data_IF_760201439143
#
_entry.id   IF_760201439143
#
_cell.length_a   1.000
_cell.length_b   1.000
_cell.length_c   1.000
_cell.angle_alpha   90.00
_cell.angle_beta   90.00
_cell.angle_gamma   90.00
#
_symmetry.space_group_name_H-M   'P 1'
#
loop_
_entity.id
_entity.type
_entity.pdbx_description
1 polymer ?
#
# COMPACT_ATOMS: atom_id res chain seq x y z
N UNK A 1 -6.24 74.11 -7.45
CA UNK A 1 -5.18 73.21 -6.52
C UNK A 1 -6.34 72.00 -6.20
N UNK A 2 -7.33 71.97 -6.29
CA UNK A 2 -8.52 71.09 -6.27
C UNK A 2 -7.87 69.77 -6.89
N UNK A 3 -8.10 70.37 -8.57
CA UNK A 3 -8.05 69.30 -9.51
C UNK A 3 -6.91 68.74 -9.79
N UNK A 4 -5.60 69.57 -9.42
CA UNK A 4 -4.19 68.88 -9.58
C UNK A 4 -4.11 67.77 -8.58
N UNK A 5 -4.58 67.77 -7.33
CA UNK A 5 -4.48 67.12 -6.06
C UNK A 5 -5.68 65.91 -6.26
N UNK A 6 -6.99 65.80 -7.15
CA UNK A 6 -7.30 64.72 -7.53
C UNK A 6 -6.85 63.79 -8.31
N UNK A 7 -5.64 64.71 -9.77
CA UNK A 7 -5.26 63.95 -10.73
C UNK A 7 -4.06 63.34 -10.10
N UNK A 8 -3.25 63.86 -8.98
CA UNK A 8 -2.14 63.04 -8.16
C UNK A 8 -2.68 61.73 -7.76
N UNK A 9 -3.79 61.81 -7.01
CA UNK A 9 -4.40 60.80 -5.89
C UNK A 9 -5.14 59.47 -7.28
N UNK A 10 -5.42 60.06 -8.03
CA UNK A 10 -5.84 58.92 -9.24
C UNK A 10 -4.31 57.87 -9.71
N UNK A 11 -3.35 59.17 -10.46
CA UNK A 11 -2.03 58.04 -10.57
C UNK A 11 -1.51 57.16 -9.26
N UNK A 12 -1.63 57.63 -7.85
CA UNK A 12 -1.05 56.93 -6.96
C UNK A 12 -1.90 55.68 -6.78
N UNK A 13 -3.09 55.72 -6.63
CA UNK A 13 -4.02 54.83 -6.89
C UNK A 13 -4.13 53.92 -7.82
N UNK A 14 -3.83 54.23 -8.95
CA UNK A 14 -3.17 53.23 -10.02
C UNK A 14 -2.01 52.81 -9.82
N UNK A 15 -1.28 53.21 -9.81
CA UNK A 15 0.34 52.91 -9.36
C UNK A 15 -0.11 51.90 -8.03
N UNK A 16 -0.39 52.22 -7.22
CA UNK A 16 -0.40 51.11 -5.98
C UNK A 16 -1.84 49.84 -6.67
N UNK A 17 -2.16 49.85 -7.19
CA UNK A 17 -3.33 49.18 -7.83
C UNK A 17 -2.22 48.41 -8.61
N UNK A 18 -1.63 49.01 -9.75
CA UNK A 18 -0.84 47.77 -10.79
C UNK A 18 0.03 47.38 -10.40
N UNK A 19 0.90 48.17 -8.95
CA UNK A 19 2.05 47.10 -8.15
C UNK A 19 1.27 46.29 -7.76
N UNK A 20 0.03 46.15 -7.03
CA UNK A 20 -0.31 44.56 -6.55
C UNK A 20 -1.02 44.08 -7.26
N UNK A 21 -1.20 44.08 -8.78
CA UNK A 21 -1.46 43.32 -9.83
C UNK A 21 -0.46 42.28 -10.03
N UNK A 22 0.94 43.24 -9.99
CA UNK A 22 2.14 42.53 -10.24
C UNK A 22 2.62 42.26 -9.21
N UNK A 23 2.48 42.52 -8.08
CA UNK A 23 2.92 41.51 -6.57
C UNK A 23 2.15 40.29 -6.64
N UNK A 24 1.03 40.22 -7.31
CA UNK A 24 0.04 38.93 -7.27
C UNK A 24 0.11 38.23 -8.50
N UNK A 25 0.26 38.90 -9.54
CA UNK A 25 0.71 38.22 -11.00
C UNK A 25 2.08 36.97 -10.79
N UNK A 26 2.41 36.49 -9.69
CA UNK A 26 3.44 35.24 -9.41
C UNK A 26 1.95 34.08 -9.73
N UNK A 27 1.50 34.05 -10.73
CA UNK A 27 0.65 32.43 -11.16
C UNK A 27 2.04 31.30 -10.95
N UNK A 28 1.69 30.78 -9.60
CA UNK A 28 2.33 29.77 -9.71
C UNK A 28 1.86 28.66 -10.59
N UNK A 29 3.25 28.35 -11.44
CA UNK A 29 2.64 27.47 -12.69
C UNK A 29 3.01 26.53 -12.08
N UNK A 30 1.27 25.89 -11.74
CA UNK A 30 0.89 24.25 -10.52
C UNK A 30 1.57 23.41 -11.91
N UNK A 31 2.98 22.38 -11.29
CA UNK A 31 3.50 21.84 -11.93
C UNK A 31 2.25 20.43 -11.66
N UNK A 32 1.34 19.90 -12.61
CA UNK A 32 0.81 19.24 -12.62
C UNK A 32 1.93 17.66 -12.31
N UNK A 33 0.77 17.30 -10.91
CA UNK A 33 1.68 16.26 -10.47
C UNK A 33 1.40 14.88 -11.29
N UNK A 34 0.82 14.71 -11.96
CA UNK A 34 0.59 13.50 -13.23
C UNK A 34 0.34 14.29 -14.63
N UNK A 35 0.95 13.61 -15.96
CA UNK A 35 0.75 14.09 -16.91
C UNK A 35 -1.19 13.35 -17.47
N UNK A 36 -1.29 13.61 -18.30
CA UNK A 36 -2.60 13.39 -19.34
C UNK A 36 -2.72 12.21 -20.05
N UNK A 37 -1.22 11.67 -19.48
CA UNK A 37 -1.20 10.26 -19.90
C UNK A 37 -1.92 8.76 -19.35
N UNK A 38 -2.51 7.98 -19.93
CA UNK A 38 -3.36 6.41 -18.93
C UNK A 38 -2.08 5.99 -19.02
N UNK A 39 -1.53 5.73 -17.66
CA UNK A 39 -0.98 4.49 -17.23
C UNK A 39 -1.24 3.09 -17.27
N UNK A 40 -0.62 1.89 -18.26
CA UNK A 40 -0.68 0.61 -17.54
C UNK A 40 0.71 -0.22 -17.98
N UNK A 41 0.05 -1.71 -17.75
CA UNK A 41 1.55 -2.02 -17.75
C UNK A 41 2.18 -2.33 -18.99
N UNK A 42 3.41 -1.49 -18.45
CA UNK A 42 4.55 -1.36 -20.07
C UNK A 42 4.57 -0.11 -20.11
N UNK A 43 3.90 0.52 -19.39
CA UNK A 43 4.26 2.37 -19.20
C UNK A 43 5.38 2.59 -18.32
N UNK A 44 6.52 3.88 -18.45
CA UNK A 44 7.57 4.06 -17.84
C UNK A 44 7.00 5.49 -17.22
N UNK A 45 8.43 5.74 -16.33
CA UNK A 45 8.79 7.13 -16.52
C UNK A 45 8.50 7.95 -15.17
N UNK A 46 8.51 9.46 -15.34
CA UNK A 46 8.06 10.12 -13.93
C UNK A 46 6.47 10.06 -13.11
N UNK A 47 5.34 9.47 -13.87
CA UNK A 47 3.99 9.42 -13.84
C UNK A 47 4.36 7.84 -12.96
N UNK A 48 5.08 7.03 -13.65
CA UNK A 48 4.82 5.44 -12.74
C UNK A 48 5.61 5.80 -11.29
N UNK A 49 6.33 6.36 -11.08
CA UNK A 49 7.29 6.49 -10.41
C UNK A 49 6.52 7.41 -8.30
N UNK A 50 5.55 8.20 -9.61
CA UNK A 50 4.85 9.10 -8.62
C UNK A 50 3.74 8.44 -8.24
N UNK A 51 2.91 7.54 -8.98
CA UNK A 51 1.69 6.26 -8.92
C UNK A 51 2.48 5.45 -8.30
N UNK A 52 3.71 4.56 -7.94
CA UNK A 52 4.36 3.70 -7.19
C UNK A 52 4.63 4.50 -5.41
N UNK A 53 5.10 5.52 -5.79
CA UNK A 53 5.12 6.28 -4.34
C UNK A 53 4.31 6.87 -3.51
N UNK A 54 2.61 7.17 -3.75
CA UNK A 54 1.50 7.74 -3.61
C UNK A 54 0.87 5.80 -3.82
N UNK A 55 0.96 5.03 -4.28
CA UNK A 55 0.51 3.84 -3.58
C UNK A 55 1.45 3.23 -2.43
N UNK A 56 2.65 3.48 -2.40
CA UNK A 56 3.30 3.05 -1.38
C UNK A 56 2.70 3.70 0.19
N UNK A 57 3.09 5.12 -0.21
CA UNK A 57 2.22 5.62 0.70
C UNK A 57 0.88 5.39 1.66
N UNK A 58 0.14 4.84 0.47
CA UNK A 58 -1.45 4.42 0.74
C UNK A 58 -1.45 3.00 1.54
N UNK A 59 -0.22 1.82 1.41
CA UNK A 59 0.11 0.93 1.52
C UNK A 59 -0.80 -0.60 0.27
N UNK A 60 -1.18 0.10 -0.61
CA UNK A 60 -1.20 -0.89 -1.82
C UNK A 60 -0.03 -1.18 -2.50
N UNK A 61 1.08 -0.78 -2.21
CA UNK A 61 2.37 -1.23 -3.19
C UNK A 61 3.18 -1.05 -2.01
N UNK A 62 3.84 -2.18 -2.37
CA UNK A 62 5.19 -2.98 -1.57
C UNK A 62 7.09 -2.82 -2.41
N UNK A 63 6.45 -2.63 -3.33
CA UNK A 63 7.89 -3.13 -4.56
C UNK A 63 8.30 -1.38 -4.40
N UNK A 64 9.84 -1.80 -4.88
CA UNK A 64 10.46 -0.52 -5.34
C UNK A 64 9.81 0.62 -6.47
N UNK A 65 10.28 1.81 -6.15
CA UNK A 65 9.44 2.99 -6.57
C UNK A 65 10.84 2.84 -8.05
N UNK A 66 10.89 2.38 -9.46
CA UNK A 66 11.41 1.95 -10.01
C UNK A 66 11.15 2.44 -11.09
N UNK A 67 9.81 3.67 -11.14
CA UNK A 67 9.12 4.00 -12.42
C UNK A 67 9.10 3.13 -13.73
N UNK A 68 8.88 1.42 -13.16
CA UNK A 68 8.33 0.57 -14.14
C UNK A 68 6.93 0.01 -13.97
N UNK A 69 6.32 0.36 -14.98
CA UNK A 69 4.82 -0.12 -14.51
C UNK A 69 4.38 -1.74 -15.04
N UNK A 70 5.22 -2.21 -13.91
CA UNK A 70 4.76 -3.67 -14.08
C UNK A 70 3.96 -4.50 -13.43
N UNK A 71 3.94 -5.84 -12.97
CA UNK A 71 2.58 -6.45 -12.62
C UNK A 71 2.51 -6.17 -11.11
N UNK A 72 3.42 -5.90 -10.27
CA UNK A 72 3.31 -5.59 -9.11
C UNK A 72 2.76 -4.11 -8.88
N UNK A 73 2.95 -3.27 -9.91
CA UNK A 73 2.10 -1.98 -9.83
C UNK A 73 0.64 -2.15 -10.39
N UNK A 74 0.60 -2.86 -11.37
CA UNK A 74 -0.82 -3.38 -11.84
C UNK A 74 -1.96 -3.83 -10.42
N UNK A 75 -1.22 -4.85 -10.10
CA UNK A 75 -1.89 -5.52 -8.85
C UNK A 75 -2.25 -3.95 -7.39
N UNK A 76 -1.58 -3.04 -7.63
CA UNK A 76 -1.28 -2.41 -6.36
C UNK A 76 -2.43 -1.26 -6.83
N UNK A 77 -2.77 -0.92 -8.26
CA UNK A 77 -3.78 0.00 -9.24
C UNK A 77 -5.01 -0.85 -8.88
N UNK A 78 -5.25 -1.61 -9.16
CA UNK A 78 -6.38 -2.67 -9.46
C UNK A 78 -6.62 -2.87 -8.05
N UNK A 79 -6.18 -2.96 -6.49
CA UNK A 79 -6.28 -2.90 -5.62
C UNK A 79 -7.02 -1.79 -4.95
N UNK A 80 -6.33 -0.51 -5.46
CA UNK A 80 -6.63 1.05 -5.17
C UNK A 80 -7.56 1.13 -5.63
N UNK A 81 -8.12 0.83 -6.51
CA UNK A 81 -9.39 1.23 -8.10
C UNK A 81 -10.46 -0.01 -7.02
N UNK A 82 -10.61 -0.72 -6.46
CA UNK A 82 -11.32 -1.59 -6.24
C UNK A 82 -11.88 -0.98 -4.78
N UNK A 83 -10.87 -0.59 -3.60
CA UNK A 83 -10.91 0.12 -2.13
C UNK A 83 -11.61 1.42 -2.54
N UNK A 84 -11.41 2.08 -3.64
CA UNK A 84 -12.21 3.40 -4.01
C UNK A 84 -13.53 3.26 -4.62
N UNK A 85 -14.01 1.90 -4.98
CA UNK A 85 -15.18 1.75 -5.73
C UNK A 85 -15.27 2.17 -7.10
N UNK A 86 -14.01 2.32 -8.07
CA UNK A 86 -13.63 1.95 -9.27
C UNK A 86 -13.35 0.72 -10.08
N UNK A 87 -13.59 0.78 -11.08
CA UNK A 87 -13.16 -0.41 -11.97
C UNK A 87 -11.79 -0.78 -11.53
N UNK A 88 -11.94 -2.03 -11.19
CA UNK A 88 -10.40 -2.58 -10.80
C UNK A 88 -9.63 -3.18 -12.17
N UNK A 89 -9.33 -2.77 -12.83
CA UNK A 89 -8.97 -2.94 -14.31
C UNK A 89 -7.32 -3.06 -13.93
N UNK A 90 -6.98 -2.16 -13.41
CA UNK A 90 -5.38 -1.69 -13.47
C UNK A 90 -4.67 -0.88 -14.97
N UNK A 91 -6.04 0.34 -14.64
CA UNK A 91 -5.65 1.38 -15.91
C UNK A 91 -5.84 2.93 -15.49
N UNK A 92 -4.47 3.51 -14.96
CA UNK A 92 -4.64 5.05 -14.38
C UNK A 92 -5.14 6.01 -15.18
N UNK A 93 -6.38 5.65 -15.51
CA UNK A 93 -6.88 6.75 -16.20
C UNK A 93 -6.87 8.25 -15.04
N UNK A 94 -7.46 9.28 -15.84
CA UNK A 94 -7.97 10.50 -14.71
C UNK A 94 -8.71 10.15 -13.26
N UNK A 95 -10.03 9.31 -13.16
CA UNK A 95 -10.21 9.19 -12.09
C UNK A 95 -9.57 8.52 -11.19
N UNK A 96 -8.80 7.81 -11.46
CA UNK A 96 -7.78 7.13 -10.70
C UNK A 96 -6.92 7.98 -10.30
N UNK A 97 -6.49 8.42 -11.02
CA UNK A 97 -5.38 9.81 -10.58
C UNK A 97 -5.53 10.68 -9.50
N UNK A 98 -6.56 11.59 -9.94
CA UNK A 98 -7.71 11.86 -8.98
C UNK A 98 -7.83 12.29 -7.41
N UNK A 99 -8.47 10.07 -7.55
CA UNK A 99 -8.85 9.43 -6.37
C UNK A 99 -7.54 9.30 -5.65
N UNK A 100 -6.32 8.87 -6.41
CA UNK A 100 -4.59 8.98 -5.65
C UNK A 100 -4.51 10.50 -5.55
N UNK A 101 -4.20 11.34 -5.75
CA UNK A 101 -4.25 12.85 -5.23
C UNK A 101 -4.94 13.17 -4.47
N UNK A 102 -6.12 13.03 -4.14
CA UNK A 102 -7.27 13.27 -3.02
C UNK A 102 -6.86 12.59 -1.70
N UNK A 103 -6.26 11.01 -1.91
CA UNK A 103 -5.87 10.21 -1.00
C UNK A 103 -4.76 11.00 -0.06
N UNK A 104 -3.94 11.13 -1.24
CA UNK A 104 -2.52 11.40 -0.96
C UNK A 104 -1.91 13.00 -1.12
N UNK A 105 -2.75 14.30 -0.25
CA UNK A 105 -2.85 15.32 -0.29
C UNK A 105 -1.26 16.27 0.17
N UNK A 106 -0.61 15.19 1.27
CA UNK A 106 0.41 15.66 1.99
C UNK A 106 1.65 15.06 1.49
N UNK A 107 1.49 13.98 0.31
CA UNK A 107 2.56 13.30 -0.31
C UNK A 107 3.42 14.59 -1.39
N UNK A 108 4.71 13.60 -0.88
CA UNK A 108 5.86 14.83 -1.47
C UNK A 108 6.52 13.70 -1.75
N UNK A 109 7.21 13.25 -3.10
CA UNK A 109 8.09 12.91 -3.90
C UNK A 109 9.37 13.18 -3.03
N UNK A 110 9.96 11.77 -2.47
CA UNK A 110 10.76 11.42 -1.58
C UNK A 110 12.05 11.72 -3.25
N UNK A 111 12.70 12.79 -3.29
CA UNK A 111 13.59 12.54 -4.68
C UNK A 111 14.92 12.33 -4.04
N UNK A 112 15.00 11.02 -4.09
CA UNK A 112 16.23 10.38 -3.61
C UNK A 112 16.13 9.03 -4.37
N UNK A 113 16.39 8.96 -6.01
CA UNK A 113 17.22 8.42 -7.22
C UNK A 113 16.76 8.56 -8.23
N UNK A 114 17.33 9.92 -8.65
CA UNK A 114 18.00 10.19 -9.60
C UNK A 114 19.29 10.40 -9.75
N UNK A 115 20.37 9.71 -10.66
CA UNK A 115 21.73 9.87 -10.52
C UNK A 115 21.97 11.21 -11.49
N UNK A 116 23.15 12.00 -10.86
CA UNK A 116 23.52 12.92 -11.61
C UNK A 116 24.26 13.47 -10.61
N UNK A 117 25.74 13.40 -10.43
CA UNK A 117 26.44 13.69 -10.28
C UNK A 117 27.06 15.76 -9.53
N UNK A 118 27.19 15.77 -8.14
CA UNK A 118 28.46 16.70 -8.14
C UNK A 118 28.42 17.62 -6.45
N UNK A 119 29.36 17.24 -5.54
CA UNK A 119 29.70 18.65 -4.94
C UNK A 119 29.13 18.13 -3.32
N UNK A 120 29.52 17.72 -2.29
CA UNK A 120 29.75 17.75 -0.74
C UNK A 120 29.16 18.85 -0.27
N UNK A 121 28.71 18.88 1.17
CA UNK A 121 27.91 19.57 1.68
C UNK A 121 26.86 18.46 3.14
N UNK A 122 28.24 18.20 4.43
CA UNK A 122 27.45 17.99 5.46
C UNK A 122 26.53 18.88 6.06
N UNK A 123 25.20 18.52 6.20
CA UNK A 123 24.35 19.20 7.36
C UNK A 123 23.57 17.91 7.91
N UNK A 124 23.76 17.49 9.29
CA UNK A 124 23.06 17.24 10.21
C UNK A 124 21.86 17.10 10.17
N UNK A 125 20.86 16.51 9.98
CA UNK A 125 19.23 16.35 10.29
C UNK A 125 19.48 15.31 11.53
N UNK A 126 18.03 15.63 12.52
CA UNK A 126 17.85 15.62 13.83
C UNK A 126 17.12 14.05 13.73
N UNK A 127 17.57 13.29 14.37
CA UNK A 127 16.95 11.67 14.99
C UNK A 127 15.64 11.84 15.54
N UNK A 128 14.83 11.19 14.14
CA UNK A 128 13.23 10.63 14.63
C UNK A 128 13.73 9.22 14.43
N UNK A 129 14.14 9.05 15.39
CA UNK A 129 14.02 7.32 15.85
C UNK A 129 13.01 6.61 15.96
N UNK A 130 12.30 5.98 14.73
CA UNK A 130 11.52 5.03 14.91
C UNK A 130 11.40 4.25 12.83
N UNK A 131 13.09 3.81 12.98
CA UNK A 131 13.49 3.26 11.86
C UNK A 131 12.74 1.20 12.39
N UNK A 132 11.76 1.10 11.86
CA UNK A 132 11.07 -0.03 11.93
C UNK A 132 12.18 -0.85 12.31
N UNK A 133 11.77 -1.30 13.08
CA UNK A 133 12.38 -2.92 14.12
C UNK A 133 12.18 -4.32 12.73
N UNK A 134 13.46 -4.41 11.74
CA UNK A 134 12.94 -5.07 10.77
C UNK A 134 13.23 -6.27 11.67
N UNK A 135 12.26 -7.14 11.67
CA UNK A 135 11.90 -8.85 11.76
C UNK A 135 13.09 -9.50 11.15
N UNK A 136 13.57 -10.70 11.42
CA UNK A 136 14.62 -11.37 10.66
C UNK A 136 14.32 -12.01 9.19
N UNK A 137 12.55 -11.84 8.99
CA UNK A 137 12.08 -12.11 7.79
C UNK A 137 12.33 -10.91 6.45
N UNK A 138 12.49 -9.18 6.92
CA UNK A 138 12.78 -8.29 6.31
C UNK A 138 11.00 -7.72 5.99
N UNK A 139 10.23 -8.40 7.31
CA UNK A 139 8.13 -8.05 6.96
C UNK A 139 8.52 -5.89 7.67
N UNK A 140 7.64 -5.49 6.75
CA UNK A 140 7.23 -4.51 7.57
C UNK A 140 6.44 -4.49 8.64
N UNK A 141 5.83 -3.12 9.06
CA UNK A 141 4.75 -2.60 9.67
C UNK A 141 3.48 -3.32 9.43
N UNK A 142 3.43 -2.39 8.55
CA UNK A 142 1.88 -3.25 7.64
C UNK A 142 1.87 -4.40 7.12
N UNK A 143 2.91 -5.69 6.81
CA UNK A 143 2.93 -6.80 6.55
C UNK A 143 2.17 -7.44 8.02
N UNK A 144 3.05 -6.72 9.17
CA UNK A 144 2.59 -7.51 10.56
C UNK A 144 1.11 -7.12 10.05
N UNK A 145 0.69 -6.06 10.02
CA UNK A 145 -1.38 -5.81 10.04
C UNK A 145 -1.45 -6.43 8.96
N UNK A 146 -1.62 -6.15 7.99
CA UNK A 146 -2.59 -7.20 6.94
C UNK A 146 -2.20 -8.49 7.30
N UNK A 147 -1.06 -9.38 7.64
CA UNK A 147 -1.28 -10.65 8.32
C UNK A 147 -1.99 -11.27 9.75
N UNK A 148 -1.82 -10.04 10.55
CA UNK A 148 -3.04 -10.17 11.77
C UNK A 148 -4.31 -9.97 11.47
N UNK A 149 -5.12 -8.91 10.36
CA UNK A 149 -6.47 -9.19 10.23
C UNK A 149 -6.83 -10.48 9.00
N UNK A 150 -5.78 -10.59 8.38
CA UNK A 150 -5.95 -12.19 8.04
C UNK A 150 -6.16 -13.18 8.71
N UNK A 151 -5.29 -12.92 9.29
CA UNK A 151 -5.76 -14.21 10.32
C UNK A 151 -6.87 -14.26 11.16
N UNK A 152 -7.04 -12.88 11.67
CA UNK A 152 -8.17 -13.05 12.44
C UNK A 152 -9.41 -13.35 11.73
N UNK A 153 -9.79 -12.89 10.39
CA UNK A 153 -10.79 -13.11 9.84
C UNK A 153 -10.93 -14.74 9.22
N UNK A 154 -9.49 -15.32 9.29
CA UNK A 154 -10.08 -16.92 9.36
C UNK A 154 -10.08 -17.48 10.32
N UNK A 155 -9.93 -17.18 11.21
CA UNK A 155 -9.60 -18.39 12.96
C UNK A 155 -10.59 -17.35 13.76
N UNK A 156 -11.35 -16.23 13.44
CA UNK A 156 -11.81 -15.33 15.02
C UNK A 156 -12.56 -16.96 15.43
N UNK A 157 -12.51 -16.89 16.60
CA UNK A 157 -13.30 -18.14 17.39
C UNK A 157 -12.44 -19.23 17.68
N UNK A 158 -11.19 -19.36 16.98
CA UNK A 158 -10.39 -21.06 17.02
C UNK A 158 -9.39 -20.42 18.40
N UNK A 159 -9.27 -21.77 19.01
CA UNK A 159 -8.00 -21.93 19.68
C UNK A 159 -6.67 -20.82 19.23
N UNK A 160 -5.97 -20.41 20.30
CA UNK A 160 -4.85 -19.37 19.89
C UNK A 160 -3.98 -20.31 18.62
N UNK A 161 -3.61 -21.59 18.88
CA UNK A 161 -2.53 -22.57 18.05
C UNK A 161 -3.16 -22.55 16.97
N UNK A 162 -4.60 -22.32 16.61
CA UNK A 162 -5.31 -22.19 15.23
C UNK A 162 -5.36 -20.86 14.55
N UNK A 163 -4.83 -19.98 15.49
CA UNK A 163 -4.56 -18.33 15.07
C UNK A 163 -3.33 -18.53 14.69
N UNK A 164 -2.27 -19.11 15.48
CA UNK A 164 -0.85 -19.20 14.93
C UNK A 164 -0.78 -20.15 13.50
N UNK A 165 -1.47 -21.00 13.33
CA UNK A 165 -1.08 -21.65 12.21
C UNK A 165 -1.53 -21.17 11.08
N UNK A 166 -2.81 -20.23 10.93
CA UNK A 166 -2.95 -19.65 9.72
C UNK A 166 -1.95 -18.98 9.48
N UNK A 167 -1.49 -17.89 10.55
CA UNK A 167 -0.35 -16.94 10.38
C UNK A 167 0.35 -18.62 9.71
N UNK A 168 1.37 -19.32 10.08
CA UNK A 168 2.49 -20.02 9.72
C UNK A 168 2.42 -20.28 8.22
N UNK A 169 0.59 -21.00 7.82
CA UNK A 169 0.44 -21.23 6.23
C UNK A 169 0.48 -20.00 5.46
N UNK A 170 0.53 -18.53 5.63
CA UNK A 170 0.87 -17.52 5.35
C UNK A 170 2.50 -17.16 5.14
N UNK A 171 2.76 -17.57 6.45
CA UNK A 171 4.10 -17.43 5.79
C UNK A 171 5.14 -18.61 4.81
N UNK A 172 4.48 -19.34 5.02
CA UNK A 172 4.79 -21.30 4.05
C UNK A 172 4.32 -20.81 3.22
N UNK A 173 3.37 -19.98 2.04
CA UNK A 173 3.20 -19.55 0.84
C UNK A 173 4.21 -18.76 0.60
N UNK A 174 4.30 -17.58 1.19
CA UNK A 174 5.83 -17.04 1.03
C UNK A 174 6.91 -17.40 0.42
N UNK A 175 7.20 -18.61 1.45
CA UNK A 175 8.37 -19.20 1.15
C UNK A 175 8.69 -20.22 0.21
N UNK A 176 7.04 -20.40 -0.40
CA UNK A 176 6.94 -21.97 -1.31
C UNK A 176 6.67 -21.35 -3.05
N UNK A 177 7.48 -21.68 -3.41
CA UNK A 177 7.64 -21.36 -5.37
C UNK A 177 6.14 -21.61 -5.96
N UNK A 178 5.22 -22.12 -5.25
CA UNK A 178 3.52 -22.48 -6.04
C UNK A 178 3.23 -20.79 -5.71
N UNK A 179 3.57 -19.69 -4.74
CA UNK A 179 2.80 -18.65 -4.06
C UNK A 179 3.69 -17.52 -4.62
N UNK A 180 2.99 -16.45 -4.42
CA UNK A 180 3.79 -15.11 -4.68
C UNK A 180 4.75 -15.12 -3.27
N UNK A 181 5.72 -14.07 -3.69
CA UNK A 181 7.35 -14.24 -2.61
C UNK A 181 6.82 -12.82 -1.47
N UNK A 182 6.10 -12.72 -1.34
CA UNK A 182 5.43 -11.39 -0.24
C UNK A 182 4.17 -11.56 0.49
N UNK A 183 4.15 -11.06 1.48
CA UNK A 183 2.92 -11.18 2.53
C UNK A 183 1.98 -10.40 1.50
N UNK A 184 1.88 -9.25 1.40
CA UNK A 184 0.46 -8.77 0.30
C UNK A 184 0.37 -9.81 -0.68
N UNK A 185 0.93 -10.48 -1.77
CA UNK A 185 1.11 -11.03 -2.55
C UNK A 185 0.24 -12.47 -2.33
N UNK A 186 0.49 -12.98 -0.95
CA UNK A 186 -0.35 -14.12 -0.45
C UNK A 186 -1.63 -13.49 -0.56
N UNK A 187 -1.68 -13.06 0.79
CA UNK A 187 -3.01 -12.27 1.69
C UNK A 187 -3.90 -12.02 0.40
N UNK A 188 -3.45 -11.07 -0.44
CA UNK A 188 -4.49 -10.73 -1.66
C UNK A 188 -4.53 -11.63 -2.36
N UNK A 189 -4.34 -12.95 -3.05
CA UNK A 189 -4.72 -13.87 -4.07
C UNK A 189 -6.31 -13.92 -4.36
N UNK A 190 -6.76 -13.87 -4.79
CA UNK A 190 -8.19 -13.62 -5.60
C UNK A 190 -8.78 -15.10 -4.47
N UNK A 191 -10.00 -14.95 -3.59
CA UNK A 191 -10.56 -15.35 -2.60
C UNK A 191 -9.54 -16.54 -1.26
N UNK A 192 -8.15 -15.75 -1.44
CA UNK A 192 -7.29 -16.69 -0.35
C UNK A 192 -7.59 -16.34 0.98
N UNK A 193 -8.43 -15.25 1.39
CA UNK A 193 -8.77 -15.10 2.65
C UNK A 193 -9.69 -14.32 2.75
N UNK A 194 -11.06 -14.47 3.55
CA UNK A 194 -12.06 -13.66 3.97
C UNK A 194 -12.09 -12.66 3.83
N UNK A 195 -11.10 -11.81 4.83
CA UNK A 195 -11.10 -10.75 5.76
C UNK A 195 -10.82 -9.84 4.60
N UNK A 196 -9.98 -9.83 3.41
CA UNK A 196 -9.92 -8.97 2.26
C UNK A 196 -11.18 -8.75 1.35
N UNK A 197 -12.12 -9.52 0.85
CA UNK A 197 -13.58 -9.18 0.33
C UNK A 197 -14.69 -8.67 1.46
N UNK A 198 -13.98 -9.02 2.57
CA UNK A 198 -15.27 -8.26 3.92
C UNK A 198 -14.76 -7.07 3.94
N UNK A 199 -13.78 -6.44 3.72
CA UNK A 199 -13.10 -5.45 3.88
C UNK A 199 -12.01 -4.81 5.52
N UNK A 200 -12.46 -5.93 5.98
CA UNK A 200 -12.02 -6.16 7.11
C UNK A 200 -10.16 -5.97 7.18
N UNK A 201 -8.94 -6.06 6.08
CA UNK A 201 -8.17 -6.49 5.83
C UNK A 201 -7.42 -4.62 6.63
N UNK A 202 -8.05 -3.81 6.45
CA UNK A 202 -7.25 -2.69 6.89
C UNK A 202 -7.43 -1.81 8.13
N UNK A 203 -8.20 -2.51 8.82
CA UNK A 203 -8.90 -2.40 10.76
C UNK A 203 -7.72 -2.42 11.37
N UNK A 204 -7.60 -1.64 12.52
CA UNK A 204 -7.27 -1.82 13.57
C UNK A 204 -6.77 -3.75 14.05
N UNK A 205 -5.91 -4.45 14.27
CA UNK A 205 -5.47 -5.60 14.18
C UNK A 205 -6.04 -6.02 15.76
N UNK A 206 -6.68 -7.02 15.71
CA UNK A 206 -7.18 -7.55 17.37
C UNK A 206 -5.80 -8.53 17.82
N UNK A 207 -5.36 -7.91 19.09
CA UNK A 207 -4.45 -8.10 19.70
C UNK A 207 -3.91 -10.01 19.99
N UNK A 208 -4.94 -11.02 19.74
CA UNK A 208 -4.59 -11.90 19.67
C UNK A 208 -4.06 -12.46 18.49
N UNK A 209 -4.41 -11.90 17.51
CA UNK A 209 -4.35 -12.28 15.80
C UNK A 209 -2.71 -11.89 15.59
N UNK A 210 -2.57 -10.36 16.41
CA UNK A 210 -1.29 -10.09 16.08
C UNK A 210 -0.24 -10.86 16.90
N UNK A 211 -0.24 -11.12 18.32
CA UNK A 211 0.26 -12.30 18.73
C UNK A 211 0.60 -13.23 18.48
N UNK A 212 0.09 -14.30 17.35
CA UNK A 212 -0.11 -15.60 17.17
C UNK A 212 0.94 -15.30 15.12
N UNK A 213 0.09 -14.08 14.93
CA UNK A 213 1.81 -13.62 13.89
C UNK A 213 2.83 -13.25 14.36
N UNK A 214 3.41 -12.68 15.06
CA UNK A 214 4.07 -12.70 15.94
C UNK A 214 5.22 -14.07 16.34
N UNK A 215 3.97 -14.59 17.11
CA UNK A 215 4.71 -15.89 17.25
C UNK A 215 5.36 -17.17 16.16
N UNK A 216 4.11 -16.95 14.79
CA UNK A 216 4.77 -17.51 13.67
C UNK A 216 5.83 -16.86 13.19
N UNK A 217 6.00 -15.42 13.02
CA UNK A 217 7.89 -15.14 12.46
C UNK A 217 8.55 -15.52 13.42
N UNK A 218 8.88 -15.81 14.89
CA UNK A 218 9.65 -16.47 16.19
C UNK A 218 9.43 -18.08 15.42
N UNK A 219 8.92 -18.79 14.38
CA UNK A 219 9.42 -19.70 13.62
C UNK A 219 8.15 -21.07 14.40
N UNK A 220 7.31 -20.43 15.30
CA UNK A 220 6.18 -21.24 15.57
C UNK A 220 5.74 -21.72 14.52
N UNK A 221 5.45 -23.07 14.10
CA UNK A 221 4.79 -23.47 12.68
C UNK A 221 4.09 -24.84 13.16
N UNK A 222 2.61 -24.91 13.62
CA UNK A 222 2.46 -25.85 14.32
C UNK A 222 1.48 -26.41 13.07
N UNK A 223 1.38 -26.26 12.36
CA UNK A 223 0.66 -26.91 10.75
C UNK A 223 1.52 -28.16 10.58
N UNK A 224 2.89 -27.71 10.45
CA UNK A 224 4.26 -28.51 10.18
C UNK A 224 4.74 -28.44 8.37
N UNK A 225 4.64 -26.58 8.08
CA UNK A 225 5.00 -27.03 6.81
C UNK A 225 3.71 -26.36 6.04
N UNK A 226 2.23 -26.72 6.39
CA UNK A 226 1.06 -26.75 5.49
C UNK A 226 0.75 -25.77 4.43
N UNK A 227 0.89 -25.13 3.53
CA UNK A 227 0.18 -24.58 3.02
C UNK A 227 -1.19 -24.16 2.20
N UNK A 228 -1.69 -25.00 2.88
CA UNK A 228 -3.27 -25.10 2.83
C UNK A 228 -4.22 -25.23 3.96
N UNK A 229 -5.50 -25.17 4.14
CA UNK A 229 -5.95 -25.67 5.06
C UNK A 229 -7.86 -25.32 4.18
N UNK A 230 -8.65 -25.76 5.39
CA UNK A 230 -9.89 -25.84 5.38
C UNK A 230 -10.77 -26.53 6.35
N UNK A 231 -12.18 -26.06 6.64
CA UNK A 231 -13.19 -26.14 7.57
C UNK A 231 -14.02 -27.24 6.68
N UNK A 232 -13.89 -28.59 7.16
CA UNK A 232 -14.31 -29.71 6.94
C UNK A 232 -16.21 -29.76 6.17
N UNK A 233 -16.67 -29.29 7.92
CA UNK A 233 -18.10 -28.62 7.48
C UNK A 233 -18.74 -27.70 6.42
N UNK A 234 -17.88 -26.67 6.11
CA UNK A 234 -18.32 -25.84 4.97
C UNK A 234 -17.46 -26.16 3.41
N UNK A 235 -16.40 -26.84 3.71
CA UNK A 235 -16.05 -26.52 2.35
C UNK A 235 -16.94 -27.99 1.42
N UNK A 236 -16.82 -27.29 0.02
CA UNK A 236 -17.08 -27.62 -0.54
C UNK A 236 -16.21 -27.68 -2.15
N UNK A 237 -14.98 -27.48 -2.12
CA UNK A 237 -14.31 -27.71 -3.41
C UNK A 237 -13.88 -29.38 -3.14
N UNK A 238 -13.95 -29.88 -4.18
CA UNK A 238 -13.05 -31.19 -3.96
C UNK A 238 -11.81 -31.45 -4.57
N UNK A 239 -11.48 -30.64 -4.68
CA UNK A 239 -9.50 -30.08 -5.12
C UNK A 239 -8.97 -30.09 -3.65
N UNK A 240 -9.80 -29.22 -2.79
CA UNK A 240 -9.30 -29.08 -1.51
C UNK A 240 -9.16 -30.96 -0.74
N UNK A 241 -10.15 -31.48 -0.89
CA UNK A 241 -10.39 -32.90 0.08
C UNK A 241 -9.35 -34.16 -0.40
N UNK A 242 -8.88 -33.42 -1.54
CA UNK A 242 -7.69 -33.87 -2.39
C UNK A 242 -6.33 -34.26 -2.38
N UNK A 243 -6.12 -33.08 -1.27
CA UNK A 243 -4.38 -32.45 -0.63
C UNK A 243 -4.27 -33.27 0.61
N UNK A 244 -3.08 -33.61 0.63
CA UNK A 244 -2.73 -34.55 1.84
C UNK A 244 -2.93 -34.33 3.00
N UNK A 245 -3.64 -34.53 3.86
CA UNK A 245 -4.27 -33.77 4.94
C UNK A 245 -3.68 -34.22 6.21
N UNK A 246 -2.72 -33.40 7.03
CA UNK A 246 -1.70 -33.25 7.92
C UNK A 246 -2.32 -33.54 9.55
N UNK A 247 -2.98 -32.21 9.65
CA UNK A 247 -3.66 -32.50 10.87
C UNK A 247 -4.85 -31.75 11.13
N UNK A 248 -5.43 -31.64 12.24
CA UNK A 248 -7.02 -31.15 12.74
C UNK A 248 -6.45 -29.58 13.73
N UNK A 249 -7.09 -28.73 13.80
CA UNK A 249 -6.52 -28.04 14.74
C UNK A 249 -7.93 -26.81 14.46
N UNK A 250 -8.68 -26.70 15.72
CA UNK A 250 -9.82 -26.62 15.85
C UNK A 250 -10.73 -26.66 14.45
N UNK A 251 -11.21 -26.35 13.80
CA UNK A 251 -12.58 -26.24 13.02
C UNK A 251 -11.52 -26.86 11.62
N UNK A 252 -10.59 -26.01 11.91
CA UNK A 252 -9.42 -26.39 10.67
C UNK A 252 -8.41 -28.17 10.43
N UNK A 253 -8.45 -28.55 9.32
CA UNK A 253 -7.75 -29.26 8.73
C UNK A 253 -7.00 -28.79 8.08
N UNK A 254 -5.52 -29.09 8.15
CA UNK A 254 -4.41 -28.21 7.42
C UNK A 254 -3.68 -29.54 6.87
N UNK A 255 -3.28 -29.08 5.21
CA UNK A 255 -2.58 -30.05 4.30
C UNK A 255 -1.27 -29.51 3.23
N UNK A 256 -0.57 -30.41 3.32
CA UNK A 256 0.44 -29.78 1.97
C UNK A 256 -0.32 -29.69 0.63
#
# INVERSE_FOLDING_TARGET
>A
MRNRLITVTIVIVLLLFGAFTLKHATFNKSTETFSNAILKVGSSGKDVRELQGRLKALGFFDGPIDGVFGTKTKNAVTWFQWKFGMKADGVVGAKTKLKLWNATKNWKPTAESSGGGGGGGSSSSPSTSDVNKSNNLGLSANDLKLMANAVYGESRGEPYIGQVAVAAVILNRVKSPSFPNTVSGVIFQPGAFTAVADGQIWLTPNANAKKAVQDAINGMDPTGGCIYYFNPVTATSKWIWSRPQVKTIGKHIFCM
#
